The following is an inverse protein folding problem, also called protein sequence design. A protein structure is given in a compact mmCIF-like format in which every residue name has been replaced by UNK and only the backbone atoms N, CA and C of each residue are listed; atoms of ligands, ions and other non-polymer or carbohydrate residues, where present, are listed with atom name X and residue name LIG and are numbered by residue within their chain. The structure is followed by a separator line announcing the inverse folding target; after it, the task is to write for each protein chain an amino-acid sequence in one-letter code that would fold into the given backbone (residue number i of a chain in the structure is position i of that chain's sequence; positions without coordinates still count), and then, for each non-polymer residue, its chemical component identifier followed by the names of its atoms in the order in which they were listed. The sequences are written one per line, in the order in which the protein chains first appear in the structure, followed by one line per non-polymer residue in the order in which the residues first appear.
data_IF_803979273579
#
_entry.id   IF_803979273579
#
_cell.length_a   1.000
_cell.length_b   1.000
_cell.length_c   1.000
_cell.angle_alpha   90.00
_cell.angle_beta   90.00
_cell.angle_gamma   90.00
#
_symmetry.space_group_name_H-M   'P 1'
#
loop_
_entity.id
_entity.type
_entity.pdbx_description
1 polymer ?
#
# COMPACT_ATOMS: atom_id res chain seq x y z
N UNK A 1 -0.49 -66.15 50.11
CA UNK A 1 0.29 -64.59 49.90
C UNK A 1 2.07 -64.52 49.97
N UNK A 2 2.65 -65.40 50.79
CA UNK A 2 4.13 -64.88 51.25
C UNK A 2 5.09 -65.80 50.32
N UNK A 3 4.48 -67.21 49.83
CA UNK A 3 5.43 -67.80 48.39
C UNK A 3 5.50 -67.18 47.44
N UNK A 4 4.51 -66.07 47.44
CA UNK A 4 4.38 -65.26 46.06
C UNK A 4 5.32 -64.50 45.83
N UNK A 5 5.58 -63.49 47.01
CA UNK A 5 6.54 -62.25 47.63
C UNK A 5 7.98 -63.14 47.02
N UNK A 6 8.43 -64.24 48.14
CA UNK A 6 9.42 -65.00 48.31
C UNK A 6 10.18 -65.16 47.10
N UNK A 7 8.96 -66.11 46.02
CA UNK A 7 9.83 -65.96 44.47
C UNK A 7 10.19 -64.66 43.59
N UNK A 8 9.09 -63.73 43.64
CA UNK A 8 9.39 -62.44 43.20
C UNK A 8 10.90 -62.08 43.63
N UNK A 9 10.90 -61.77 45.01
CA UNK A 9 12.79 -61.50 45.92
C UNK A 9 13.25 -62.14 45.09
N UNK A 10 13.37 -63.61 44.75
CA UNK A 10 14.36 -64.27 44.50
C UNK A 10 14.97 -63.79 43.29
N UNK A 11 13.79 -63.88 42.15
CA UNK A 11 14.29 -63.27 40.74
C UNK A 11 14.69 -61.97 40.79
N UNK A 12 14.31 -60.89 41.50
CA UNK A 12 14.51 -59.51 41.81
C UNK A 12 16.38 -59.48 42.30
N UNK A 13 16.82 -60.57 42.88
CA UNK A 13 18.34 -60.86 43.22
C UNK A 13 19.14 -61.41 42.36
N UNK A 14 18.68 -62.24 41.24
CA UNK A 14 18.51 -62.82 40.06
C UNK A 14 19.73 -61.60 39.54
N UNK A 15 21.60 -61.88 39.54
CA UNK A 15 22.07 -60.83 38.28
C UNK A 15 21.38 -60.76 36.86
N UNK A 16 21.67 -61.63 36.20
CA UNK A 16 20.31 -61.47 35.17
C UNK A 16 19.35 -60.68 34.96
N UNK A 17 18.47 -60.94 36.01
CA UNK A 17 17.39 -60.24 35.67
C UNK A 17 17.80 -58.78 36.40
N UNK A 18 18.57 -58.66 37.05
CA UNK A 18 19.10 -56.90 37.10
C UNK A 18 19.28 -56.46 36.29
N UNK A 19 20.46 -57.54 35.72
CA UNK A 19 21.22 -56.83 34.56
C UNK A 19 19.92 -56.13 33.45
N UNK A 20 19.53 -57.09 32.78
CA UNK A 20 17.93 -56.75 31.83
C UNK A 20 17.21 -55.58 32.21
N UNK A 21 16.78 -55.52 33.69
CA UNK A 21 15.83 -54.34 34.09
C UNK A 21 16.98 -53.01 33.94
N UNK A 22 18.26 -52.90 34.06
CA UNK A 22 19.05 -52.12 34.39
C UNK A 22 19.16 -51.25 33.09
N UNK A 23 19.62 -52.12 31.72
CA UNK A 23 19.54 -51.92 30.81
C UNK A 23 18.70 -51.15 30.07
N UNK A 24 17.34 -51.92 30.21
CA UNK A 24 16.06 -51.78 29.93
C UNK A 24 16.08 -49.72 30.29
N UNK A 25 15.97 -49.76 31.55
CA UNK A 25 15.85 -48.49 32.18
C UNK A 25 16.66 -47.33 31.65
N UNK A 26 18.18 -47.64 31.58
CA UNK A 26 19.16 -47.17 30.99
C UNK A 26 18.69 -46.67 29.56
N UNK A 27 17.74 -46.93 29.05
CA UNK A 27 17.86 -46.86 27.40
C UNK A 27 16.31 -46.06 27.39
N UNK A 28 15.99 -46.44 27.85
CA UNK A 28 14.56 -45.57 28.23
C UNK A 28 14.91 -44.22 28.88
N UNK A 29 15.87 -43.75 30.01
CA UNK A 29 16.11 -42.53 30.45
C UNK A 29 17.25 -42.18 29.28
N UNK A 30 17.97 -42.76 28.70
CA UNK A 30 19.06 -42.33 27.35
C UNK A 30 17.27 -41.68 26.16
N UNK A 31 16.48 -42.54 25.92
CA UNK A 31 15.61 -42.26 25.11
C UNK A 31 14.68 -40.82 25.77
N UNK A 32 14.34 -40.62 26.58
CA UNK A 32 13.26 -39.73 27.39
C UNK A 32 14.43 -38.57 26.90
N UNK A 33 15.69 -38.34 27.50
CA UNK A 33 16.66 -36.89 27.30
C UNK A 33 17.18 -36.85 26.41
N UNK A 34 17.09 -37.64 25.37
CA UNK A 34 16.73 -37.72 23.52
C UNK A 34 15.83 -36.25 23.15
N UNK A 35 14.40 -36.23 23.91
CA UNK A 35 13.31 -36.05 23.07
C UNK A 35 13.22 -35.23 24.04
N UNK A 36 13.86 -34.81 25.42
CA UNK A 36 14.15 -33.31 26.01
C UNK A 36 15.00 -32.30 25.02
N UNK A 37 15.88 -32.96 24.61
CA UNK A 37 16.93 -32.04 23.39
C UNK A 37 16.47 -31.70 22.16
N UNK A 38 15.72 -32.95 22.04
CA UNK A 38 14.68 -32.41 20.49
C UNK A 38 14.00 -31.01 20.57
N UNK A 39 12.74 -31.08 21.94
CA UNK A 39 11.74 -30.19 22.41
C UNK A 39 12.51 -28.99 22.39
N UNK A 40 13.58 -29.10 23.09
CA UNK A 40 14.68 -27.85 23.73
C UNK A 40 15.46 -27.22 22.71
N UNK A 41 15.52 -27.73 22.14
CA UNK A 41 16.22 -27.40 20.08
C UNK A 41 15.04 -26.66 19.43
N UNK A 42 14.17 -27.10 19.45
CA UNK A 42 12.93 -26.95 18.48
C UNK A 42 12.45 -25.59 19.29
N UNK A 43 12.15 -25.39 20.43
CA UNK A 43 12.22 -24.03 21.13
C UNK A 43 12.87 -23.11 20.99
N UNK A 44 13.95 -23.17 21.06
CA UNK A 44 14.94 -22.36 21.01
C UNK A 44 15.19 -21.97 19.41
N UNK A 45 14.91 -22.76 18.35
CA UNK A 45 14.65 -22.53 17.29
C UNK A 45 13.47 -21.64 17.05
N UNK A 46 12.27 -21.54 17.63
CA UNK A 46 11.58 -20.62 17.29
C UNK A 46 11.53 -19.61 18.00
N UNK A 47 12.23 -19.48 19.41
CA UNK A 47 12.85 -18.16 19.90
C UNK A 47 13.70 -17.80 19.13
N UNK A 48 14.70 -17.97 18.67
CA UNK A 48 15.61 -17.51 17.26
C UNK A 48 15.59 -16.89 15.95
N UNK A 49 13.92 -16.95 15.38
CA UNK A 49 13.23 -17.22 14.57
C UNK A 49 11.52 -16.79 14.88
N UNK A 50 11.66 -15.45 15.93
CA UNK A 50 10.28 -15.36 15.90
C UNK A 50 8.80 -14.93 14.46
N UNK A 51 8.19 -15.57 14.55
CA UNK A 51 7.13 -15.31 13.40
C UNK A 51 6.82 -13.87 13.45
N UNK A 52 7.34 -12.83 12.29
CA UNK A 52 7.54 -11.85 12.00
C UNK A 52 5.87 -11.08 12.60
N UNK A 53 5.11 -10.42 12.92
CA UNK A 53 3.79 -9.95 13.26
C UNK A 53 3.46 -9.21 12.18
N UNK A 54 2.54 -9.62 11.26
CA UNK A 54 1.78 -9.30 10.04
C UNK A 54 0.65 -8.16 10.90
N UNK A 55 1.01 -6.86 10.70
CA UNK A 55 0.03 -6.15 10.90
C UNK A 55 -1.30 -5.61 9.81
N UNK A 56 -2.56 -5.60 10.17
CA UNK A 56 -3.49 -5.53 9.17
C UNK A 56 -4.45 -3.93 9.76
N UNK A 57 -4.37 -3.82 8.65
CA UNK A 57 -5.88 -2.38 8.53
C UNK A 57 -7.13 -2.84 8.44
N UNK A 58 -7.97 -2.67 8.70
CA UNK A 58 -9.23 -3.46 8.83
C UNK A 58 -10.14 -1.72 8.94
N UNK A 59 -11.12 -1.68 8.07
CA UNK A 59 -11.82 -0.76 7.80
C UNK A 59 -13.57 -0.44 7.92
N UNK A 60 -13.73 -2.29 8.08
CA UNK A 60 -15.43 -2.19 8.43
C UNK A 60 -15.91 -2.15 7.09
N UNK A 61 -15.22 -2.33 5.67
CA UNK A 61 -15.86 -2.36 4.60
C UNK A 61 -14.87 -2.78 3.70
N UNK A 62 -13.93 -2.57 3.44
CA UNK A 62 -13.22 -3.89 3.19
C UNK A 62 -11.92 -5.05 3.42
N UNK A 63 -11.88 -6.18 2.43
CA UNK A 63 -10.25 -6.99 3.23
C UNK A 63 -9.87 -6.56 4.09
N UNK A 64 -9.59 -7.42 5.24
CA UNK A 64 -8.49 -6.77 5.55
C UNK A 64 -6.95 -6.72 4.70
N UNK A 65 -6.56 -5.52 5.36
CA UNK A 65 -4.79 -5.36 4.02
C UNK A 65 -4.04 -5.36 4.94
N UNK A 66 -2.58 -5.58 4.58
CA UNK A 66 -1.39 -5.59 5.68
C UNK A 66 -0.55 -4.10 5.29
N UNK A 67 -0.07 -3.92 6.98
CA UNK A 67 0.42 -2.62 6.63
C UNK A 67 1.86 -2.91 6.41
N UNK A 68 1.59 -1.84 5.55
CA UNK A 68 2.67 -1.32 4.36
C UNK A 68 3.69 -0.14 5.02
N UNK A 69 4.85 0.33 5.69
CA UNK A 69 5.16 1.01 5.69
C UNK A 69 5.82 2.20 5.03
N UNK A 70 5.06 3.59 5.09
CA UNK A 70 5.18 4.85 4.72
C UNK A 70 5.82 4.84 3.29
N UNK A 71 7.33 4.43 3.20
CA UNK A 71 8.43 4.46 2.35
C UNK A 71 8.38 3.80 1.44
N UNK A 72 7.77 2.49 1.35
CA UNK A 72 7.25 1.50 0.44
C UNK A 72 6.12 1.98 -0.50
N UNK A 73 6.37 1.69 -1.88
CA UNK A 73 5.37 2.00 -3.27
C UNK A 73 3.88 1.10 -2.57
N UNK A 74 2.86 1.90 -2.78
CA UNK A 74 1.19 1.09 -2.39
C UNK A 74 0.81 0.80 -3.80
N UNK A 75 1.36 1.14 -4.99
CA UNK A 75 1.24 0.56 -6.01
C UNK A 75 2.24 0.46 -6.76
N UNK A 76 1.74 -0.55 -8.09
CA UNK A 76 2.87 -0.77 -8.64
C UNK A 76 3.69 0.50 -9.81
N UNK A 77 4.52 0.81 -10.72
CA UNK A 77 4.41 1.43 -11.20
C UNK A 77 3.73 1.82 -12.41
N UNK A 78 3.14 0.84 -13.27
CA UNK A 78 2.49 1.73 -13.72
C UNK A 78 0.87 2.27 -13.31
N UNK A 79 0.56 1.11 -12.61
CA UNK A 79 -0.88 1.54 -11.55
C UNK A 79 -0.37 2.98 -10.85
N UNK A 80 0.51 3.55 -10.31
CA UNK A 80 1.19 4.75 -10.07
C UNK A 80 0.86 5.67 -11.08
N UNK A 81 1.35 5.35 -12.51
CA UNK A 81 1.26 6.31 -13.55
C UNK A 81 -0.25 6.52 -14.32
N UNK A 82 -0.95 5.62 -14.46
CA UNK A 82 -2.80 5.62 -14.75
C UNK A 82 -3.02 6.01 -13.55
N UNK A 83 -2.94 6.12 -12.41
CA UNK A 83 -3.58 6.87 -11.26
C UNK A 83 -3.23 8.56 -11.23
N UNK A 84 -1.77 8.81 -11.42
CA UNK A 84 -1.56 10.14 -11.82
C UNK A 84 -2.21 10.53 -12.88
N UNK A 85 -1.84 10.04 -13.81
CA UNK A 85 -3.32 10.80 -15.00
C UNK A 85 -4.22 10.99 -15.20
N UNK A 86 -5.05 9.87 -14.47
CA UNK A 86 -6.72 10.18 -14.27
C UNK A 86 -6.56 11.24 -13.60
N UNK A 87 -6.16 11.06 -12.27
CA UNK A 87 -6.96 12.20 -11.16
C UNK A 87 -5.70 13.61 -11.68
N UNK A 88 -4.82 13.81 -11.90
CA UNK A 88 -4.04 15.11 -12.74
C UNK A 88 -4.99 15.57 -13.70
N UNK A 89 -5.73 14.60 -14.67
CA UNK A 89 -6.35 15.82 -15.57
C UNK A 89 -7.62 16.05 -15.48
N UNK A 90 -8.33 15.40 -14.42
CA UNK A 90 -9.89 15.00 -14.14
C UNK A 90 -10.49 16.33 -13.51
N UNK A 91 -9.36 17.27 -13.38
CA UNK A 91 -9.75 18.95 -13.28
C UNK A 91 -10.11 19.74 -14.52
N UNK A 92 -9.51 18.93 -15.62
CA UNK A 92 -9.33 19.61 -17.06
C UNK A 92 -10.45 18.80 -18.17
N UNK A 93 -11.18 18.01 -17.35
CA UNK A 93 -12.50 17.17 -18.18
C UNK A 93 -13.84 17.47 -17.09
N UNK A 94 -14.24 18.78 -17.62
CA UNK A 94 -15.19 19.02 -16.83
C UNK A 94 -16.13 20.09 -17.83
N UNK A 95 -17.35 20.08 -17.25
CA UNK A 95 -18.26 20.82 -18.04
C UNK A 95 -19.21 22.16 -17.70
N UNK A 96 -19.51 23.01 -18.20
CA UNK A 96 -20.25 24.15 -17.51
C UNK A 96 -21.63 24.15 -16.68
N UNK A 97 -22.06 22.50 -16.87
CA UNK A 97 -23.24 22.13 -16.41
C UNK A 97 -22.79 21.89 -14.99
N UNK A 98 -22.29 20.66 -15.35
CA UNK A 98 -21.81 19.15 -13.94
C UNK A 98 -20.72 19.80 -13.37
N UNK A 99 -19.59 20.92 -13.72
CA UNK A 99 -18.72 21.50 -13.11
C UNK A 99 -18.30 21.27 -11.36
N UNK A 100 -19.58 21.67 -10.49
CA UNK A 100 -19.38 21.48 -9.34
C UNK A 100 -18.91 19.92 -8.69
N UNK A 101 -19.77 19.02 -9.28
CA UNK A 101 -19.75 17.62 -9.03
C UNK A 101 -18.45 16.80 -9.54
N UNK A 102 -18.17 17.29 -10.60
CA UNK A 102 -16.47 16.74 -11.30
C UNK A 102 -15.46 17.28 -10.29
N UNK A 103 -15.53 18.82 -10.06
CA UNK A 103 -14.48 19.31 -9.35
C UNK A 103 -14.47 18.59 -7.87
N UNK A 104 -15.35 18.43 -7.88
CA UNK A 104 -15.56 17.42 -6.00
C UNK A 104 -14.75 16.49 -6.57
N UNK A 105 -15.24 15.53 -6.99
CA UNK A 105 -14.97 14.14 -7.51
C UNK A 105 -12.88 14.01 -7.51
N UNK A 106 -12.48 15.08 -8.49
CA UNK A 106 -11.25 15.54 -8.30
C UNK A 106 -10.68 15.62 -7.63
N UNK A 107 -11.59 16.67 -6.79
CA UNK A 107 -10.17 17.34 -5.30
C UNK A 107 -10.31 16.79 -4.09
N UNK A 108 -11.16 15.29 -4.52
CA UNK A 108 -11.56 14.35 -3.11
C UNK A 108 -9.94 13.64 -3.33
N UNK A 109 -9.37 13.30 -4.83
CA UNK A 109 -7.79 12.67 -4.73
C UNK A 109 -6.16 13.74 -4.66
N UNK A 110 -6.62 15.11 -4.17
CA UNK A 110 -5.44 15.83 -3.45
C UNK A 110 -5.70 15.74 -2.14
N UNK A 111 -4.43 16.88 -1.94
CA UNK A 111 -4.25 16.84 -0.58
C UNK A 111 -4.92 18.32 -0.81
N UNK A 112 -5.06 19.02 0.93
CA UNK A 112 -6.32 20.19 1.13
C UNK A 112 -5.43 20.99 0.57
N UNK A 113 -3.83 21.05 0.26
CA UNK A 113 -3.22 22.29 0.04
C UNK A 113 -3.21 21.91 -1.40
N UNK A 114 -2.79 20.72 -1.90
CA UNK A 114 -2.48 20.60 -3.80
C UNK A 114 -4.05 21.22 -4.16
N UNK A 115 -5.12 21.14 -3.36
CA UNK A 115 -6.19 21.39 -3.79
C UNK A 115 -6.51 22.59 -4.28
N UNK A 116 -5.86 23.48 -3.19
CA UNK A 116 -5.93 25.03 -3.16
C UNK A 116 -5.38 25.52 -3.88
N UNK A 117 -4.15 24.62 -4.40
CA UNK A 117 -3.16 25.44 -5.18
C UNK A 117 -3.45 25.49 -6.69
N UNK A 118 -4.27 24.29 -7.21
CA UNK A 118 -4.62 23.94 -8.00
C UNK A 118 -5.88 24.77 -8.66
N UNK A 119 -6.75 25.38 -7.36
CA UNK A 119 -8.07 26.06 -7.51
C UNK A 119 -7.37 27.65 -7.77
N UNK A 120 -6.71 27.97 -6.69
CA UNK A 120 -6.25 29.40 -7.31
C UNK A 120 -5.36 29.27 -8.78
N UNK A 121 -4.76 28.62 -9.04
CA UNK A 121 -4.23 28.63 -10.38
C UNK A 121 -5.19 29.00 -11.78
N UNK A 122 -6.13 27.95 -11.35
CA UNK A 122 -7.81 27.55 -11.97
C UNK A 122 -8.39 29.10 -12.41
N UNK A 123 -8.69 29.35 -10.69
CA UNK A 123 -9.45 30.57 -11.04
C UNK A 123 -8.88 32.12 -11.28
N UNK A 124 -7.20 32.08 -11.27
CA UNK A 124 -6.56 33.18 -11.53
C UNK A 124 -6.94 33.65 -12.79
N UNK A 125 -6.64 32.46 -13.47
CA UNK A 125 -6.38 32.17 -14.99
C UNK A 125 -8.02 32.48 -15.44
N UNK A 126 -8.78 32.68 -15.12
CA UNK A 126 -10.39 33.35 -15.41
C UNK A 126 -11.24 31.88 -16.14
N UNK A 127 -10.64 30.39 -16.00
CA UNK A 127 -10.88 29.28 -16.73
C UNK A 127 -12.24 29.21 -16.05
N UNK A 128 -12.56 29.33 -15.20
CA UNK A 128 -14.08 29.08 -14.54
C UNK A 128 -15.16 29.78 -14.68
N UNK A 129 -14.71 30.77 -14.98
CA UNK A 129 -15.80 32.08 -15.72
C UNK A 129 -16.37 31.82 -17.00
N UNK A 130 -15.43 31.68 -17.90
CA UNK A 130 -15.23 31.15 -19.32
C UNK A 130 -15.67 30.00 -19.37
N UNK A 131 -15.58 29.10 -18.65
CA UNK A 131 -16.59 28.10 -18.56
C UNK A 131 -17.76 28.08 -18.64
N UNK A 132 -18.09 28.22 -17.86
CA UNK A 132 -19.98 29.32 -17.13
C UNK A 132 -20.37 29.78 -18.19
N UNK A 133 -19.50 30.87 -18.48
CA UNK A 133 -20.29 31.88 -19.44
C UNK A 133 -20.48 31.86 -20.92
N UNK A 134 -19.07 31.06 -21.37
CA UNK A 134 -19.45 29.96 -22.58
C UNK A 134 -19.79 29.00 -22.69
N UNK A 135 -20.51 28.55 -22.00
CA UNK A 135 -20.85 27.31 -21.75
C UNK A 135 -20.33 26.25 -22.56
N UNK A 136 -18.60 26.13 -21.91
CA UNK A 136 -18.13 24.92 -22.44
C UNK A 136 -18.23 23.83 -22.29
N UNK A 137 -17.79 23.04 -23.00
CA UNK A 137 -17.82 21.48 -22.60
C UNK A 137 -15.72 21.37 -22.38
N UNK A 138 -15.19 20.74 -21.55
CA UNK A 138 -13.99 20.62 -21.88
C UNK A 138 -13.73 19.16 -21.33
N UNK A 139 -12.19 18.51 -22.70
CA UNK A 139 -11.86 17.31 -22.57
C UNK A 139 -10.52 17.28 -22.25
N UNK A 140 -9.96 16.45 -21.71
CA UNK A 140 -8.30 16.68 -21.36
C UNK A 140 -8.32 14.65 -21.96
N UNK A 141 -7.08 14.73 -22.96
CA UNK A 141 -6.19 13.01 -23.08
C UNK A 141 -5.17 13.31 -22.96
N UNK A 142 -4.31 12.53 -22.46
CA UNK A 142 -2.93 12.12 -22.30
C UNK A 142 -2.15 12.13 -23.93
N UNK A 143 -1.52 12.80 -24.32
CA UNK A 143 -0.55 12.71 -26.21
C UNK A 143 0.23 11.79 -25.67
N UNK A 144 1.01 11.25 -24.58
CA UNK A 144 2.34 10.45 -24.23
C UNK A 144 2.29 9.71 -23.01
N UNK A 145 3.34 8.34 -23.04
CA UNK A 145 3.14 8.29 -21.51
C UNK A 145 3.67 8.84 -20.47
N UNK A 146 2.91 8.87 -19.14
CA UNK A 146 3.68 9.43 -17.97
C UNK A 146 5.03 8.61 -17.77
N UNK A 147 6.00 9.54 -17.14
CA UNK A 147 7.06 9.46 -16.98
C UNK A 147 7.02 9.55 -15.17
N UNK A 148 7.86 8.87 -14.26
CA UNK A 148 8.55 8.99 -12.89
C UNK A 148 9.55 10.07 -13.57
N UNK A 149 9.80 11.61 -12.48
CA UNK A 149 10.89 12.14 -12.80
C UNK A 149 11.82 11.78 -11.63
N UNK A 150 11.50 11.92 -10.24
CA UNK A 150 11.77 11.93 -9.52
C UNK A 150 11.09 10.43 -8.27
N UNK A 151 11.59 10.20 -7.41
CA UNK A 151 10.96 9.49 -6.12
C UNK A 151 11.92 10.05 -4.72
N UNK A 152 11.16 10.75 -4.23
CA UNK A 152 12.04 10.95 -2.84
C UNK A 152 11.29 10.50 -1.64
N UNK A 153 11.85 10.82 -0.52
CA UNK A 153 11.20 10.22 0.72
C UNK A 153 10.73 11.78 1.76
N UNK A 154 10.08 11.92 1.95
CA UNK A 154 9.81 13.83 2.35
C UNK A 154 8.61 13.74 3.82
N UNK A 155 9.33 13.73 4.75
CA UNK A 155 8.57 13.72 6.11
C UNK A 155 8.82 12.40 6.59
N UNK A 156 9.28 11.06 6.25
CA UNK A 156 8.65 9.93 6.31
C UNK A 156 7.48 9.00 5.28
N UNK A 157 7.46 10.02 4.44
CA UNK A 157 6.22 9.26 3.37
C UNK A 157 7.21 9.65 2.32
N UNK A 158 6.57 8.70 0.83
CA UNK A 158 6.84 8.64 0.06
C UNK A 158 6.65 9.50 -1.18
N UNK A 159 7.67 10.38 -1.91
CA UNK A 159 7.19 11.08 -3.03
C UNK A 159 7.32 10.70 -4.17
N UNK A 160 6.49 11.22 -5.26
CA UNK A 160 6.92 10.59 -6.44
C UNK A 160 6.55 12.19 -7.12
N UNK A 161 7.40 12.68 -8.15
CA UNK A 161 7.11 13.52 -9.25
C UNK A 161 6.81 12.77 -10.44
N UNK A 162 5.90 12.77 -11.08
CA UNK A 162 5.26 12.36 -12.21
C UNK A 162 5.21 13.82 -13.53
N UNK A 163 5.58 13.57 -14.95
CA UNK A 163 5.64 14.32 -15.53
C UNK A 163 4.83 13.85 -17.10
N UNK A 164 3.83 14.45 -17.38
CA UNK A 164 2.97 13.70 -18.78
C UNK A 164 2.57 15.06 -19.53
N UNK A 165 2.66 14.83 -21.18
CA UNK A 165 1.97 16.00 -21.83
C UNK A 165 0.69 15.28 -21.84
N UNK A 166 -0.53 16.71 -22.03
CA UNK A 166 -1.66 15.78 -22.61
C UNK A 166 -2.14 17.27 -23.60
N UNK A 167 -3.56 16.93 -24.04
CA UNK A 167 -4.14 17.93 -24.55
C UNK A 167 -5.54 18.30 -24.23
N UNK A 168 -5.90 19.60 -24.14
CA UNK A 168 -7.43 19.84 -23.50
C UNK A 168 -7.49 20.51 -25.00
N UNK A 169 -9.07 20.06 -24.64
CA UNK A 169 -10.09 20.95 -25.73
C UNK A 169 -10.79 21.43 -24.78
N UNK A 170 -11.52 22.70 -25.22
CA UNK A 170 -12.60 23.31 -24.91
C UNK A 170 -13.41 23.48 -26.09
N UNK A 171 -14.88 23.59 -26.09
CA UNK A 171 -15.60 23.69 -26.88
C UNK A 171 -17.43 24.30 -26.90
N UNK A 172 -17.80 24.81 -27.71
CA UNK A 172 -19.17 25.05 -27.77
C UNK A 172 -19.91 24.96 -28.80
N UNK A 173 -20.93 25.67 -29.22
CA UNK A 173 -21.54 25.63 -30.81
C UNK A 173 -21.04 26.07 -31.59
N UNK A 174 -20.17 27.82 -31.06
CA UNK A 174 -19.60 28.75 -31.90
C UNK A 174 -17.62 28.49 -32.01
N UNK A 175 -17.58 27.80 -31.08
CA UNK A 175 -16.19 27.91 -30.73
C UNK A 175 -15.14 26.68 -30.78
N UNK A 176 -14.14 26.39 -30.74
CA UNK A 176 -13.50 25.30 -30.20
C UNK A 176 -11.71 25.27 -30.22
N UNK A 177 -11.27 25.22 -28.71
CA UNK A 177 -9.64 25.81 -28.77
C UNK A 177 -9.25 24.77 -28.15
N UNK A 178 -7.91 24.29 -28.42
CA UNK A 178 -7.30 23.20 -28.02
C UNK A 178 -5.99 23.92 -28.06
N UNK A 179 -5.46 23.33 -26.52
CA UNK A 179 -4.57 23.52 -26.13
C UNK A 179 -3.27 22.13 -25.71
N UNK A 180 -2.06 22.45 -25.81
CA UNK A 180 -1.33 21.25 -25.68
C UNK A 180 -0.17 21.81 -24.27
N UNK A 181 -0.70 21.08 -23.30
CA UNK A 181 -0.30 20.88 -22.02
C UNK A 181 1.19 20.09 -21.00
N UNK A 182 1.93 20.83 -20.40
CA UNK A 182 2.85 19.58 -19.66
C UNK A 182 2.39 19.55 -18.09
N UNK A 183 1.88 18.32 -17.24
CA UNK A 183 1.32 18.40 -15.90
C UNK A 183 3.06 18.00 -15.70
N UNK A 184 3.20 18.89 -14.18
CA UNK A 184 4.31 18.21 -13.50
C UNK A 184 3.45 18.15 -12.09
N UNK A 185 3.26 16.37 -11.75
CA UNK A 185 2.05 16.25 -10.82
C UNK A 185 3.19 15.41 -9.50
N UNK A 186 3.15 16.57 -8.06
CA UNK A 186 3.69 15.69 -7.32
C UNK A 186 3.09 15.08 -6.57
N UNK A 187 3.13 13.59 -6.02
CA UNK A 187 2.07 12.59 -4.87
C UNK A 187 3.10 12.45 -3.71
N UNK A 188 1.97 12.51 -2.87
CA UNK A 188 2.86 11.85 -1.66
C UNK A 188 2.01 10.62 -1.12
N UNK A 189 2.35 10.10 -0.55
CA UNK A 189 1.88 8.87 -0.17
C UNK A 189 1.23 9.60 1.56
N UNK A 190 -0.37 9.17 1.77
CA UNK A 190 -1.13 9.55 2.72
C UNK A 190 -1.63 8.74 3.60
N UNK A 191 -1.68 8.33 5.35
CA UNK A 191 -2.26 7.49 5.68
C UNK A 191 -3.62 8.11 6.41
N UNK A 192 -4.45 8.72 5.19
CA UNK A 192 -5.42 9.06 5.48
C UNK A 192 -6.94 8.16 4.82
N UNK A 193 -8.26 8.45 6.37
CA UNK A 193 -9.20 7.78 6.08
C UNK A 193 -9.83 8.36 4.54
N UNK A 194 -9.48 9.19 4.61
CA UNK A 194 -10.32 10.02 3.10
C UNK A 194 -9.53 9.78 1.56
N UNK A 195 -8.48 9.18 1.86
CA UNK A 195 -7.56 8.79 0.49
C UNK A 195 -7.75 7.28 0.81
N UNK A 196 -8.37 6.14 0.45
CA UNK A 196 -7.96 4.93 0.85
C UNK A 196 -7.53 4.21 -0.21
N UNK A 197 -7.07 4.84 -1.45
CA UNK A 197 -5.83 4.61 -2.36
C UNK A 197 -4.53 4.91 -1.47
N UNK A 198 -4.49 5.74 -0.58
CA UNK A 198 -3.14 6.13 0.01
C UNK A 198 -2.32 7.16 -0.60
N UNK A 199 -2.69 7.56 -1.41
CA UNK A 199 -2.16 8.65 -2.20
C UNK A 199 -3.27 9.41 -2.50
N UNK A 200 -2.34 10.76 -2.57
CA UNK A 200 -3.19 12.49 -2.83
C UNK A 200 -1.99 13.28 -3.61
N UNK A 201 -2.77 14.06 -4.52
CA UNK A 201 -2.01 14.61 -5.02
C UNK A 201 -1.53 16.12 -4.30
N UNK A 202 0.15 16.38 -4.07
CA UNK A 202 0.48 17.60 -3.25
C UNK A 202 0.38 18.82 -4.08
N UNK A 203 0.34 18.59 -5.43
CA UNK A 203 1.11 19.81 -6.11
C UNK A 203 0.56 19.57 -7.69
N UNK A 204 -0.09 19.91 -8.57
CA UNK A 204 -0.24 20.17 -9.98
C UNK A 204 0.13 21.15 -10.55
N UNK A 205 1.19 21.04 -11.33
CA UNK A 205 1.74 22.25 -11.87
C UNK A 205 1.45 22.27 -13.35
N UNK A 206 0.63 22.84 -14.29
CA UNK A 206 0.19 23.02 -15.84
C UNK A 206 1.10 23.57 -16.71
N UNK A 207 1.85 23.77 -17.57
CA UNK A 207 2.75 24.78 -18.31
C UNK A 207 2.16 24.39 -19.49
N UNK A 208 2.28 25.50 -20.52
CA UNK A 208 2.22 24.89 -21.64
C UNK A 208 3.11 24.79 -22.18
N UNK A 209 2.82 23.40 -23.16
CA UNK A 209 3.85 22.46 -23.54
C UNK A 209 4.22 23.21 -25.10
N UNK A 210 5.70 24.47 -24.69
CA UNK A 210 5.96 24.58 -25.73
C UNK A 210 7.05 23.32 -26.38
N UNK A 211 7.09 22.99 -28.01
CA UNK A 211 8.52 22.47 -28.51
C UNK A 211 9.96 23.03 -28.09
#
# INVERSE_FOLDING_TARGET
MRLFNSAVTRRLTDPDFQGIVVDRSLLLNIALAGVVIVFSAHDAYIRAHPPTPLYFYVDGQNAPRPAVALTSPVLGQDQLLGWAVKWAIAPYNINYRDFPTQMNTAGAHYTLNGWNTFAKSFITQGNLAKLRDAKLLCYAQPTRAATVRAETVVQGHARYVIQFPFIQTCENVNQQNTQMLMATVTIDRVEDLDHPDGLAIEQLVVSSGRE
#
